data_IF_463541710752
#
_entry.id   IF_463541710752
#
_cell.length_a   1.000
_cell.length_b   1.000
_cell.length_c   1.000
_cell.angle_alpha   90.00
_cell.angle_beta   90.00
_cell.angle_gamma   90.00
#
_symmetry.space_group_name_H-M   'P 1'
#
loop_
_entity.id
_entity.type
_entity.pdbx_description
1 polymer ?
#
# COMPACT_ATOMS: atom_id res chain seq x y z
N UNK A 1 47.78 0.26 47.84
CA UNK A 1 47.11 1.44 48.68
C UNK A 1 46.61 2.16 47.47
N UNK A 2 45.85 2.61 48.51
CA UNK A 2 44.41 3.75 48.91
C UNK A 2 44.25 4.74 47.24
N UNK A 3 43.08 4.86 47.61
CA UNK A 3 41.76 4.82 48.11
C UNK A 3 40.76 5.64 47.60
N UNK A 4 39.45 4.56 47.17
CA UNK A 4 37.83 5.56 47.17
C UNK A 4 37.89 6.85 46.93
N UNK A 5 37.08 7.16 45.92
CA UNK A 5 35.47 7.85 46.40
C UNK A 5 34.45 7.84 45.72
N UNK A 6 33.72 7.52 45.92
CA UNK A 6 32.54 7.56 45.59
C UNK A 6 31.81 8.63 45.70
N UNK A 7 31.06 9.02 44.54
CA UNK A 7 29.73 10.07 44.67
C UNK A 7 28.76 9.64 43.69
N UNK A 8 27.89 9.29 44.33
CA UNK A 8 26.21 9.43 44.45
C UNK A 8 25.73 10.95 43.85
N UNK A 9 25.10 11.37 42.62
CA UNK A 9 24.65 11.98 42.21
C UNK A 9 22.72 11.70 42.83
N UNK A 10 22.24 12.21 43.57
CA UNK A 10 20.50 12.08 43.67
C UNK A 10 20.19 12.97 42.60
N UNK A 11 18.99 12.64 41.40
CA UNK A 11 18.12 13.02 40.29
C UNK A 11 17.28 13.65 41.19
N UNK A 12 17.22 14.58 41.45
CA UNK A 12 15.59 15.75 41.93
C UNK A 12 14.81 15.08 40.40
N UNK A 13 13.36 14.77 40.94
CA UNK A 13 12.56 14.94 39.97
C UNK A 13 11.70 15.91 40.58
N UNK A 14 12.00 17.49 39.54
CA UNK A 14 11.13 18.37 39.35
C UNK A 14 9.71 18.29 38.66
N UNK A 15 8.80 18.42 39.59
CA UNK A 15 7.28 18.35 39.04
C UNK A 15 6.76 20.01 38.76
N UNK A 16 6.91 20.54 37.23
CA UNK A 16 6.69 21.65 37.15
C UNK A 16 5.11 21.45 36.64
N UNK A 17 4.26 22.34 38.24
CA UNK A 17 2.94 22.71 38.20
C UNK A 17 2.92 23.80 37.17
N UNK A 18 2.37 24.11 36.33
CA UNK A 18 1.32 25.26 35.76
C UNK A 18 0.25 25.41 36.05
N UNK A 19 0.12 26.48 36.81
CA UNK A 19 -1.51 27.16 37.41
C UNK A 19 -1.15 28.38 36.23
N UNK A 20 -2.60 28.09 35.79
CA UNK A 20 -2.97 29.01 34.81
C UNK A 20 -3.35 30.08 35.11
N UNK A 21 -2.96 31.18 35.44
CA UNK A 21 -3.65 32.57 36.01
C UNK A 21 -5.16 33.00 34.96
N UNK A 22 -6.12 32.64 35.88
CA UNK A 22 -7.54 33.89 35.12
C UNK A 22 -7.02 34.96 35.53
N UNK A 23 -7.55 36.21 34.40
CA UNK A 23 -7.92 37.27 34.47
C UNK A 23 -8.84 37.36 34.34
N UNK A 24 -9.68 38.27 35.18
CA UNK A 24 -11.43 38.33 35.58
C UNK A 24 -11.35 39.15 34.19
N UNK A 25 -12.57 39.08 33.17
CA UNK A 25 -12.53 40.23 32.28
C UNK A 25 -14.64 40.80 32.97
N UNK A 26 -14.16 42.18 32.68
CA UNK A 26 -15.28 42.66 33.60
C UNK A 26 -16.72 43.30 32.98
N UNK A 27 -17.82 42.31 32.55
CA UNK A 27 -19.07 42.24 31.95
C UNK A 27 -19.71 43.49 32.36
N UNK A 28 -19.75 44.48 31.10
CA UNK A 28 -20.40 45.52 31.26
C UNK A 28 -22.18 44.88 30.58
N UNK A 29 -23.23 44.67 31.38
CA UNK A 29 -24.14 44.36 30.85
C UNK A 29 -25.34 45.37 30.45
N UNK A 30 -25.24 45.12 28.47
CA UNK A 30 -26.04 45.55 28.16
C UNK A 30 -27.21 44.24 27.30
N UNK A 31 -28.34 44.08 27.80
CA UNK A 31 -29.37 42.77 27.45
C UNK A 31 -29.37 42.37 25.81
N UNK A 32 -28.98 41.00 25.65
CA UNK A 32 -29.44 40.94 23.96
C UNK A 32 -29.70 38.55 24.71
N UNK A 33 -31.22 38.74 24.78
CA UNK A 33 -30.99 37.06 24.47
C UNK A 33 -31.03 36.66 23.97
N UNK A 34 -29.72 35.90 23.97
CA UNK A 34 -29.32 35.06 23.42
C UNK A 34 -29.53 33.52 24.23
N UNK A 35 -30.06 33.09 23.24
CA UNK A 35 -30.52 31.48 23.28
C UNK A 35 -29.18 30.58 23.93
N UNK A 36 -28.97 30.10 24.68
CA UNK A 36 -27.30 28.87 24.49
C UNK A 36 -27.62 27.88 23.32
N UNK A 37 -27.04 27.67 22.17
CA UNK A 37 -27.32 26.58 21.40
C UNK A 37 -26.46 25.79 22.30
N UNK A 38 -27.06 24.79 22.80
CA UNK A 38 -26.59 23.50 23.05
C UNK A 38 -25.64 23.17 22.11
N UNK A 39 -24.18 23.37 22.17
CA UNK A 39 -23.46 22.18 21.37
C UNK A 39 -23.39 20.81 21.94
N UNK A 40 -24.39 19.95 21.29
CA UNK A 40 -24.03 18.38 21.68
C UNK A 40 -22.66 17.85 21.19
N UNK A 41 -21.70 17.67 21.58
CA UNK A 41 -20.90 16.75 21.29
C UNK A 41 -21.20 16.05 20.00
N UNK A 42 -20.81 16.22 18.76
CA UNK A 42 -20.94 15.28 17.41
C UNK A 42 -20.12 13.96 18.09
N UNK A 43 -20.63 12.90 18.50
CA UNK A 43 -20.15 11.63 18.71
C UNK A 43 -20.40 11.28 17.02
N UNK A 44 -19.05 11.66 16.68
CA UNK A 44 -18.95 10.83 15.40
C UNK A 44 -18.45 9.28 15.79
N UNK A 45 -19.50 8.49 15.99
CA UNK A 45 -18.93 6.96 16.09
C UNK A 45 -18.19 6.49 15.04
N UNK A 46 -16.81 6.68 15.04
CA UNK A 46 -15.79 5.85 14.16
C UNK A 46 -16.02 4.65 14.03
N UNK A 47 -17.18 4.59 12.68
CA UNK A 47 -17.42 3.13 12.01
C UNK A 47 -16.05 2.41 12.28
N UNK A 48 -15.46 1.66 12.63
CA UNK A 48 -14.31 0.93 12.61
C UNK A 48 -14.72 0.36 11.46
N UNK A 49 -14.21 0.40 10.11
CA UNK A 49 -13.96 -0.08 9.33
C UNK A 49 -12.90 -1.00 8.91
N UNK A 50 -13.02 -2.45 8.25
CA UNK A 50 -12.40 -3.32 8.55
C UNK A 50 -11.19 -2.77 7.62
N UNK A 51 -10.08 -3.21 7.99
CA UNK A 51 -8.50 -2.90 7.24
C UNK A 51 -9.21 -2.89 5.67
N UNK A 52 -8.57 -2.06 5.16
CA UNK A 52 -8.37 -2.02 3.00
C UNK A 52 -7.16 -3.10 2.93
N UNK A 53 -7.38 -4.16 2.13
CA UNK A 53 -5.58 -4.30 1.36
C UNK A 53 -4.93 -3.07 0.70
N UNK A 54 -4.03 -3.19 0.69
CA UNK A 54 -3.20 -2.64 -0.42
C UNK A 54 -3.71 -2.68 -1.81
N UNK A 55 -3.39 -4.18 -2.34
CA UNK A 55 -4.20 -4.56 -3.55
C UNK A 55 -5.66 -4.25 -3.81
N UNK A 56 -6.47 -4.20 -2.91
CA UNK A 56 -7.47 -3.63 -2.84
C UNK A 56 -7.72 -2.32 -3.81
N UNK A 57 -7.22 -1.19 -2.80
CA UNK A 57 -6.24 0.28 -3.59
C UNK A 57 -5.94 -0.02 -5.05
N UNK A 58 -5.37 -0.87 -5.19
CA UNK A 58 -4.85 -1.03 -7.06
C UNK A 58 -5.48 -1.82 -8.14
N UNK A 59 -6.61 -2.61 -7.36
CA UNK A 59 -7.58 -2.94 -8.00
C UNK A 59 -8.86 -2.45 -8.12
N UNK A 60 -9.12 -0.99 -7.39
CA UNK A 60 -10.23 -0.21 -7.84
C UNK A 60 -9.33 1.38 -8.00
N UNK A 61 -8.33 1.38 -7.88
CA UNK A 61 -7.57 2.60 -9.02
C UNK A 61 -7.31 1.82 -10.17
N UNK A 62 -7.33 0.51 -10.66
CA UNK A 62 -7.72 0.22 -12.19
C UNK A 62 -9.41 0.12 -12.72
N UNK A 63 -9.81 -0.07 -11.79
CA UNK A 63 -11.34 0.28 -12.45
C UNK A 63 -11.74 -0.20 -11.08
N UNK A 64 -12.93 0.94 -10.87
CA UNK A 64 -13.82 0.68 -9.42
C UNK A 64 -15.22 -0.34 -10.03
N UNK A 65 -15.48 -0.19 -10.80
CA UNK A 65 -16.47 -1.53 -11.41
C UNK A 65 -16.12 -2.50 -11.25
N UNK A 66 -15.09 -2.76 -11.76
CA UNK A 66 -14.24 -4.14 -11.62
C UNK A 66 -14.00 -5.23 -10.16
N UNK A 67 -13.71 -3.67 -9.17
CA UNK A 67 -13.41 -3.63 -8.08
C UNK A 67 -14.30 -4.34 -7.29
N UNK A 68 -16.21 -3.50 -7.16
CA UNK A 68 -17.24 -3.65 -7.01
C UNK A 68 -17.78 -4.67 -7.04
N UNK A 69 -17.55 -5.79 -8.28
CA UNK A 69 -17.89 -6.88 -8.71
C UNK A 69 -17.01 -7.82 -7.81
N UNK A 70 -15.70 -7.50 -7.74
CA UNK A 70 -14.52 -8.95 -7.50
C UNK A 70 -14.50 -8.77 -6.19
N UNK A 71 -14.82 -7.83 -5.30
CA UNK A 71 -14.60 -7.55 -3.90
C UNK A 71 -14.56 -8.81 -3.08
N UNK A 72 -15.69 -9.30 -2.88
CA UNK A 72 -15.70 -10.60 -2.30
C UNK A 72 -14.98 -11.94 -2.66
N UNK A 73 -14.65 -12.12 -3.71
CA UNK A 73 -14.29 -13.23 -4.82
C UNK A 73 -12.85 -13.15 -3.58
N UNK A 74 -11.95 -14.74 -3.49
CA UNK A 74 -11.21 -14.68 -3.47
C UNK A 74 -9.87 -14.64 -4.19
N UNK A 75 -8.79 -13.83 -3.29
CA UNK A 75 -8.01 -13.45 -4.50
C UNK A 75 -6.79 -14.53 -4.76
N UNK A 76 -6.77 -15.16 -5.79
CA UNK A 76 -5.61 -15.98 -6.23
C UNK A 76 -4.33 -15.67 -6.71
N UNK A 77 -3.56 -15.64 -6.55
CA UNK A 77 -2.47 -14.65 -7.18
C UNK A 77 -1.88 -16.12 -8.38
N UNK A 78 -1.65 -15.44 -9.15
CA UNK A 78 -1.13 -16.20 -10.39
C UNK A 78 -0.24 -17.46 -10.40
N UNK A 79 0.12 -18.47 -11.28
CA UNK A 79 1.62 -19.16 -10.99
C UNK A 79 2.69 -18.58 -11.63
N UNK A 80 2.37 -17.36 -12.59
CA UNK A 80 3.63 -16.51 -13.11
C UNK A 80 4.21 -15.68 -11.94
N UNK A 81 2.90 -14.73 -10.95
CA UNK A 81 3.39 -14.32 -9.78
C UNK A 81 4.59 -15.06 -9.20
N UNK A 82 3.82 -16.73 -8.07
CA UNK A 82 4.44 -16.90 -7.38
C UNK A 82 5.96 -17.97 -8.13
N UNK A 83 6.08 -17.50 -9.32
CA UNK A 83 7.64 -17.87 -9.92
C UNK A 83 8.36 -16.72 -9.54
N UNK A 84 7.86 -15.56 -9.91
CA UNK A 84 8.82 -14.71 -9.74
C UNK A 84 8.75 -14.50 -8.38
N UNK A 85 8.14 -14.50 -7.68
CA UNK A 85 7.48 -14.15 -6.15
C UNK A 85 9.39 -14.97 -5.53
N UNK A 86 9.08 -16.57 -5.91
CA UNK A 86 10.15 -17.31 -5.68
C UNK A 86 11.62 -16.93 -6.14
N UNK A 87 11.68 -17.23 -7.39
CA UNK A 87 13.25 -16.10 -7.91
C UNK A 87 13.42 -14.89 -7.29
N UNK A 88 12.32 -14.05 -6.26
CA UNK A 88 13.01 -12.49 -5.29
C UNK A 88 13.68 -12.95 -4.52
N UNK A 89 13.55 -14.24 -3.65
CA UNK A 89 14.10 -14.66 -2.84
C UNK A 89 15.87 -14.75 -3.05
N UNK A 90 15.93 -14.82 -4.12
CA UNK A 90 17.30 -14.97 -4.48
C UNK A 90 18.18 -14.10 -5.17
N UNK A 91 17.40 -13.12 -5.45
CA UNK A 91 18.23 -12.08 -5.72
C UNK A 91 19.44 -11.31 -4.97
N UNK A 92 20.51 -11.26 -5.90
CA UNK A 92 21.74 -11.08 -4.97
C UNK A 92 22.99 -12.11 -4.79
N UNK A 93 22.32 -13.05 -5.03
CA UNK A 93 23.19 -14.22 -5.28
C UNK A 93 22.87 -14.88 -6.13
N UNK A 94 23.63 -16.17 -6.32
CA UNK A 94 24.19 -16.79 -7.31
C UNK A 94 22.17 -17.47 -7.73
N UNK A 95 21.61 -17.71 -8.93
CA UNK A 95 20.16 -17.63 -9.83
C UNK A 95 20.73 -19.41 -9.96
N UNK A 96 20.14 -20.02 -9.09
CA UNK A 96 20.54 -21.76 -9.70
C UNK A 96 18.86 -21.99 -9.99
N UNK A 97 18.79 -22.59 -11.34
CA UNK A 97 17.50 -22.35 -11.93
C UNK A 97 16.86 -23.45 -11.48
N UNK A 98 17.73 -24.70 -10.88
CA UNK A 98 16.83 -26.31 -11.01
C UNK A 98 16.45 -25.93 -9.89
N UNK A 99 17.23 -25.39 -8.52
CA UNK A 99 16.82 -25.05 -7.03
C UNK A 99 15.80 -24.36 -6.82
N UNK A 100 15.56 -23.07 -7.65
CA UNK A 100 14.46 -22.05 -7.64
C UNK A 100 13.14 -23.00 -8.29
N UNK A 101 13.46 -23.51 -9.46
CA UNK A 101 12.11 -24.20 -9.59
C UNK A 101 11.44 -25.59 -8.66
N UNK A 102 12.68 -26.03 -8.34
CA UNK A 102 12.57 -27.03 -7.00
C UNK A 102 11.08 -26.59 -5.96
N UNK A 103 11.62 -25.44 -5.44
CA UNK A 103 11.02 -24.60 -4.64
C UNK A 103 9.69 -24.19 -5.04
N UNK A 104 9.35 -23.30 -6.27
CA UNK A 104 8.05 -23.03 -6.54
C UNK A 104 7.66 -24.53 -6.83
N UNK A 105 8.22 -25.43 -6.99
CA UNK A 105 6.99 -26.91 -7.10
C UNK A 105 6.79 -26.94 -5.50
N UNK A 106 7.56 -27.08 -4.73
CA UNK A 106 7.23 -27.24 -3.30
C UNK A 106 5.66 -26.46 -3.01
N UNK A 107 6.17 -24.82 -3.38
CA UNK A 107 5.33 -24.21 -2.86
C UNK A 107 3.74 -24.08 -3.71
N UNK A 108 3.83 -24.64 -4.89
CA UNK A 108 2.61 -24.59 -5.65
C UNK A 108 3.15 -26.06 -6.68
N UNK A 109 2.47 -27.37 -5.53
CA UNK A 109 2.40 -28.59 -6.22
C UNK A 109 2.12 -28.72 -7.89
N UNK A 110 0.21 -27.98 -8.23
CA UNK A 110 -0.10 -28.00 -8.94
C UNK A 110 0.38 -27.16 -10.58
N UNK A 111 1.49 -26.36 -10.40
CA UNK A 111 1.64 -25.41 -11.25
C UNK A 111 1.98 -25.91 -12.76
N UNK A 112 1.34 -25.19 -13.23
CA UNK A 112 1.80 -25.72 -15.11
C UNK A 112 3.77 -25.80 -14.89
N UNK A 113 3.93 -27.12 -15.44
CA UNK A 113 5.46 -27.03 -15.43
C UNK A 113 5.79 -26.38 -17.39
N UNK A 114 4.79 -26.07 -17.92
CA UNK A 114 4.95 -25.22 -19.04
C UNK A 114 5.15 -23.45 -18.71
N UNK A 115 5.79 -23.62 -17.36
CA UNK A 115 6.48 -22.05 -16.93
C UNK A 115 7.73 -22.59 -16.94
N UNK A 116 8.19 -22.91 -16.43
CA UNK A 116 9.92 -23.54 -16.47
C UNK A 116 10.64 -22.48 -17.48
N UNK A 117 10.33 -21.96 -18.50
CA UNK A 117 10.75 -21.53 -19.35
C UNK A 117 10.71 -20.15 -19.50
N UNK A 118 9.57 -19.96 -18.54
CA UNK A 118 9.36 -18.59 -18.31
C UNK A 118 10.39 -18.16 -16.67
N UNK A 119 10.37 -19.44 -15.81
CA UNK A 119 11.13 -18.78 -14.96
C UNK A 119 12.95 -18.56 -15.84
N UNK A 120 13.22 -19.43 -16.43
CA UNK A 120 14.81 -19.55 -17.50
C UNK A 120 14.83 -18.27 -17.96
N UNK A 121 13.71 -17.39 -18.51
CA UNK A 121 13.59 -15.94 -19.31
C UNK A 121 13.92 -15.17 -17.53
N UNK A 122 13.25 -15.38 -16.76
CA UNK A 122 13.54 -14.08 -15.81
C UNK A 122 14.53 -14.40 -15.19
N UNK A 123 15.05 -15.56 -14.88
CA UNK A 123 16.59 -15.84 -14.17
C UNK A 123 17.91 -15.14 -15.46
N UNK A 124 17.75 -15.36 -16.76
CA UNK A 124 18.43 -14.79 -17.20
C UNK A 124 18.51 -13.32 -17.38
N UNK A 125 17.16 -12.66 -17.82
CA UNK A 125 17.08 -10.95 -17.34
C UNK A 125 17.38 -10.92 -16.27
N UNK A 126 17.89 -11.10 -15.01
CA UNK A 126 17.70 -11.35 -13.51
C UNK A 126 19.34 -10.85 -12.96
N UNK A 127 19.66 -12.01 -14.28
CA UNK A 127 21.41 -12.19 -13.72
C UNK A 127 22.26 -10.99 -14.18
N UNK A 128 21.73 -10.34 -15.54
CA UNK A 128 22.17 -8.93 -15.73
C UNK A 128 22.26 -8.04 -14.92
N UNK A 129 21.51 -8.00 -13.92
CA UNK A 129 21.14 -6.79 -12.97
C UNK A 129 21.87 -6.84 -11.43
N UNK A 130 22.34 -5.49 -11.27
CA UNK A 130 22.79 -5.71 -9.77
C UNK A 130 21.98 -5.72 -8.38
N UNK A 131 21.41 -6.33 -7.85
CA UNK A 131 20.37 -6.56 -6.71
C UNK A 131 20.60 -6.01 -5.11
N UNK A 132 19.97 -5.21 -5.13
CA UNK A 132 20.18 -5.05 -3.20
C UNK A 132 20.28 -6.13 -3.05
N UNK A 133 20.90 -6.57 -1.85
CA UNK A 133 20.45 -7.67 -0.74
C UNK A 133 19.23 -7.22 0.02
N UNK A 134 18.63 -8.37 0.65
CA UNK A 134 17.40 -7.99 1.39
C UNK A 134 17.98 -8.96 2.78
N UNK A 135 17.30 -8.12 3.97
CA UNK A 135 17.34 -8.34 5.35
C UNK A 135 16.30 -8.98 5.90
N UNK A 136 14.69 -8.74 4.72
CA UNK A 136 13.59 -8.93 5.39
C UNK A 136 13.08 -9.24 3.75
N UNK A 137 12.08 -10.36 3.84
CA UNK A 137 11.45 -10.32 3.34
C UNK A 137 9.76 -10.76 3.59
N UNK A 138 8.63 -10.52 2.54
CA UNK A 138 7.34 -10.85 3.11
C UNK A 138 6.84 -9.91 4.29
N UNK A 139 7.41 -8.74 4.12
CA UNK A 139 6.68 -8.20 5.53
C UNK A 139 5.56 -7.55 5.61
N UNK A 140 4.89 -7.92 6.30
CA UNK A 140 3.55 -7.37 6.47
C UNK A 140 3.64 -6.05 6.88
N UNK A 141 2.89 -4.64 6.01
CA UNK A 141 2.64 -3.59 6.80
C UNK A 141 1.05 -3.23 7.03
N UNK A 142 1.34 -1.76 7.89
CA UNK A 142 -0.36 -1.56 8.06
C UNK A 142 0.05 0.15 8.71
N UNK A 143 -1.07 0.49 8.85
CA UNK A 143 -1.70 1.85 8.92
C UNK A 143 -2.95 1.64 10.06
N UNK A 144 -2.49 2.13 11.31
CA UNK A 144 -3.86 2.30 12.10
C UNK A 144 -5.10 3.46 12.05
N UNK A 145 -4.00 4.11 11.41
CA UNK A 145 -4.40 5.84 11.24
C UNK A 145 -5.61 5.59 9.99
N UNK A 146 -5.06 4.90 8.68
CA UNK A 146 -5.68 4.93 7.82
C UNK A 146 -6.40 3.41 7.79
N UNK A 147 -6.54 2.32 8.62
CA UNK A 147 -6.82 1.26 8.40
C UNK A 147 -6.50 0.29 7.23
N UNK A 148 -5.54 0.42 6.90
CA UNK A 148 -4.98 -0.34 5.83
C UNK A 148 -3.89 -1.75 6.31
N UNK A 149 -3.79 -2.33 4.93
CA UNK A 149 -2.75 -3.63 5.27
C UNK A 149 -1.73 -3.84 3.69
N UNK A 150 -1.04 -4.23 4.13
CA UNK A 150 -0.27 -4.66 2.65
C UNK A 150 1.07 -5.28 2.78
N UNK A 151 1.32 -5.48 1.74
CA UNK A 151 2.75 -6.68 1.95
C UNK A 151 4.04 -5.87 1.22
N UNK A 152 5.23 -6.05 1.86
CA UNK A 152 6.09 -5.74 1.47
C UNK A 152 7.39 -7.00 0.81
N UNK A 153 7.75 -7.11 -0.29
CA UNK A 153 8.11 -8.04 -0.67
C UNK A 153 9.43 -8.22 -0.14
N UNK A 154 10.32 -7.06 -0.23
CA UNK A 154 11.61 -6.95 0.18
C UNK A 154 12.23 -6.16 0.92
N UNK A 155 12.89 -5.79 2.00
CA UNK A 155 13.20 -4.90 2.78
C UNK A 155 14.73 -4.92 2.88
N UNK A 156 15.39 -3.96 2.67
CA UNK A 156 17.36 -4.11 2.69
C UNK A 156 17.63 -3.42 4.07
N UNK A 157 19.14 -2.97 4.20
CA UNK A 157 19.69 -2.88 5.66
C UNK A 157 19.88 -1.78 5.45
N UNK A 158 19.48 -1.38 4.95
CA UNK A 158 19.00 0.23 4.52
C UNK A 158 17.55 1.09 4.84
N UNK A 159 16.57 -0.29 5.00
CA UNK A 159 15.26 0.41 5.47
C UNK A 159 14.49 0.49 4.24
N UNK A 160 15.41 0.42 3.25
CA UNK A 160 15.33 0.74 1.96
C UNK A 160 14.21 -0.55 1.50
N UNK A 161 12.62 -0.15 1.13
CA UNK A 161 11.65 -1.23 0.36
C UNK A 161 11.60 -1.46 -1.07
N UNK A 162 11.20 -2.72 -1.23
CA UNK A 162 10.97 -3.12 -2.63
C UNK A 162 9.78 -4.08 -2.57
N UNK A 163 9.09 -4.00 -4.12
CA UNK A 163 7.54 -4.91 -4.19
C UNK A 163 7.88 -5.22 -5.92
N UNK A 164 7.43 -6.90 -5.63
CA UNK A 164 8.03 -7.13 -7.01
C UNK A 164 6.58 -7.15 -7.84
N UNK A 165 7.24 -7.22 -9.33
CA UNK A 165 5.91 -7.12 -10.81
C UNK A 165 6.24 -8.71 -11.69
N UNK A 166 5.13 -8.76 -12.09
CA UNK A 166 5.44 -9.64 -13.14
C UNK A 166 4.94 -8.83 -14.43
N UNK A 167 4.34 -7.94 -14.45
CA UNK A 167 4.60 -7.24 -15.90
C UNK A 167 5.76 -6.84 -15.89
N UNK A 168 6.12 -6.61 -17.36
CA UNK A 168 6.86 -5.73 -18.06
C UNK A 168 7.19 -4.76 -17.90
N UNK A 169 8.58 -3.70 -17.51
CA UNK A 169 8.63 -2.69 -17.23
C UNK A 169 8.22 -1.95 -18.20
N UNK A 170 7.83 -0.65 -18.07
CA UNK A 170 7.85 0.58 -18.92
C UNK A 170 8.95 0.96 -19.60
N UNK A 171 8.98 1.28 -20.75
CA UNK A 171 10.43 2.35 -21.51
C UNK A 171 10.93 3.01 -20.03
N UNK A 172 10.24 4.11 -19.69
CA UNK A 172 10.63 4.94 -18.32
C UNK A 172 9.55 5.07 -17.02
N UNK A 173 9.91 5.41 -16.13
CA UNK A 173 9.49 5.50 -14.90
C UNK A 173 8.40 4.22 -14.44
N UNK A 174 7.34 4.04 -13.62
CA UNK A 174 6.46 3.02 -13.31
C UNK A 174 4.93 3.82 -13.64
N UNK A 175 4.38 2.32 -13.63
CA UNK A 175 2.93 2.79 -14.16
C UNK A 175 2.25 2.82 -12.95
N UNK A 176 1.32 3.91 -13.07
CA UNK A 176 0.45 4.79 -11.76
C UNK A 176 0.09 3.87 -11.20
N UNK A 177 -0.48 2.45 -11.09
CA UNK A 177 -0.81 1.26 -9.93
C UNK A 177 0.33 1.11 -9.05
N UNK A 178 1.06 0.94 -9.62
CA UNK A 178 2.94 0.65 -8.81
C UNK A 178 2.97 2.19 -8.43
N UNK A 179 3.09 3.11 -8.57
CA UNK A 179 2.83 4.15 -7.92
C UNK A 179 2.06 4.45 -6.58
N UNK A 180 0.70 4.24 -6.80
CA UNK A 180 -0.29 3.72 -5.82
C UNK A 180 0.66 3.18 -4.29
N UNK A 181 0.90 1.92 -5.05
CA UNK A 181 1.02 0.45 -4.08
C UNK A 181 2.79 0.91 -3.32
N UNK A 182 3.34 1.80 -3.98
CA UNK A 182 4.51 1.92 -3.24
C UNK A 182 3.96 3.34 -2.13
N UNK A 183 3.37 4.24 -2.45
CA UNK A 183 3.28 5.46 -1.87
C UNK A 183 2.19 4.87 -0.44
N UNK A 184 1.31 3.76 -0.78
CA UNK A 184 0.53 3.18 0.12
C UNK A 184 1.46 2.19 1.25
N UNK A 185 2.02 1.35 0.77
CA UNK A 185 3.71 0.38 1.58
C UNK A 185 3.91 1.60 2.51
N UNK A 186 4.79 2.44 1.54
CA UNK A 186 5.20 3.69 2.26
C UNK A 186 4.71 4.44 4.01
N UNK A 187 3.50 4.47 3.19
CA UNK A 187 2.62 5.26 4.47
C UNK A 187 2.51 4.79 5.68
N UNK A 188 2.80 3.01 5.57
CA UNK A 188 2.39 1.91 6.13
C UNK A 188 3.79 2.08 6.95
N UNK A 189 4.96 1.62 6.48
CA UNK A 189 6.37 1.69 6.72
C UNK A 189 6.37 3.03 7.84
N UNK A 190 5.91 4.64 7.29
CA UNK A 190 6.22 5.88 8.29
C UNK A 190 5.89 5.71 9.80
N UNK A 191 4.02 4.96 9.28
CA UNK A 191 3.30 4.83 11.31
C UNK A 191 4.01 3.66 11.50
N UNK A 192 4.73 2.49 10.70
CA UNK A 192 5.09 1.38 11.84
C UNK A 192 6.56 1.70 12.65
N UNK A 193 7.60 2.79 11.73
CA UNK A 193 8.97 3.07 12.26
C UNK A 193 9.16 4.47 12.93
N UNK A 194 7.86 5.56 12.67
CA UNK A 194 8.17 6.57 12.89
C UNK A 194 8.77 7.65 12.25
N UNK A 195 9.41 6.70 11.25
CA UNK A 195 10.54 7.49 10.36
C UNK A 195 10.03 8.33 8.80
N UNK A 196 10.37 8.72 8.38
CA UNK A 196 10.22 9.40 7.17
C UNK A 196 10.86 8.42 5.82
N UNK A 197 9.53 7.67 5.06
CA UNK A 197 9.76 7.22 3.86
C UNK A 197 9.67 7.72 2.61
N UNK A 198 10.57 8.12 1.89
CA UNK A 198 10.69 9.17 0.73
C UNK A 198 9.84 8.19 -0.38
N UNK A 199 10.68 6.67 -0.71
CA UNK A 199 10.42 6.25 -1.96
C UNK A 199 10.44 4.28 -1.33
N UNK A 200 10.27 4.18 -2.62
CA UNK A 200 10.72 2.27 -2.70
C UNK A 200 10.36 1.87 -3.80
N UNK A 201 11.40 1.24 -4.02
CA UNK A 201 11.50 0.09 -5.20
C UNK A 201 10.34 -0.64 -5.94
N UNK A 202 10.42 -0.78 -7.08
CA UNK A 202 9.38 -1.37 -8.19
C UNK A 202 10.52 -2.28 -9.03
N UNK A 203 10.36 -3.76 -8.64
CA UNK A 203 11.12 -4.94 -9.50
C UNK A 203 10.27 -5.30 -10.46
N UNK A 204 10.90 -5.35 -11.50
CA UNK A 204 9.76 -5.76 -12.87
C UNK A 204 10.93 -7.20 -13.10
N UNK A 205 10.32 -8.38 -12.29
CA UNK A 205 11.28 -9.81 -12.42
C UNK A 205 11.43 -10.03 -13.69
N UNK A 206 10.47 -10.29 -14.67
CA UNK A 206 10.58 -10.64 -16.30
C UNK A 206 11.66 -10.14 -16.96
N UNK A 207 11.65 -8.50 -16.62
CA UNK A 207 12.86 -8.22 -17.42
C UNK A 207 14.06 -7.53 -16.75
N UNK A 208 14.19 -7.82 -15.97
CA UNK A 208 15.55 -7.69 -14.59
C UNK A 208 15.50 -6.58 -14.01
N UNK A 209 14.51 -5.55 -13.91
CA UNK A 209 14.60 -4.36 -13.87
C UNK A 209 14.09 -3.79 -12.74
N UNK A 210 14.85 -3.22 -11.93
CA UNK A 210 13.95 -2.16 -10.33
C UNK A 210 14.60 -0.78 -10.64
N UNK A 211 13.38 -0.07 -10.37
CA UNK A 211 13.22 1.20 -10.55
C UNK A 211 12.51 1.98 -9.05
N UNK A 212 13.12 2.99 -8.90
CA UNK A 212 13.27 3.49 -7.33
C UNK A 212 12.02 4.67 -7.50
N UNK A 213 11.11 4.99 -7.32
CA UNK A 213 10.15 5.67 -6.87
C UNK A 213 10.21 6.88 -5.80
N UNK A 214 10.01 8.12 -6.21
CA UNK A 214 9.84 9.24 -5.08
C UNK A 214 8.44 9.57 -5.03
N UNK A 215 7.73 8.99 -4.01
CA UNK A 215 6.84 9.10 -3.13
C UNK A 215 6.12 10.74 -3.19
N UNK A 216 5.54 11.19 -4.29
CA UNK A 216 5.08 12.77 -4.25
C UNK A 216 4.10 12.70 -3.75
N UNK A 217 3.18 14.35 -3.52
CA UNK A 217 1.88 14.87 -2.79
C UNK A 217 0.92 14.23 -3.48
N UNK A 218 1.03 13.79 -5.01
CA UNK A 218 0.11 13.64 -5.78
C UNK A 218 -0.26 12.48 -5.72
N UNK A 219 0.53 11.38 -5.34
CA UNK A 219 0.56 9.78 -5.10
C UNK A 219 -0.25 9.59 -3.79
N UNK A 220 0.33 10.43 -2.78
CA UNK A 220 -0.89 10.71 -1.53
C UNK A 220 -2.02 11.19 -1.51
N UNK A 221 -2.32 12.20 -2.51
CA UNK A 221 -4.10 12.56 -3.04
C UNK A 221 -4.46 11.15 -3.77
N UNK A 222 -3.53 10.75 -4.59
CA UNK A 222 -4.22 9.17 -5.02
C UNK A 222 -4.75 8.44 -4.06
N UNK A 223 -3.86 8.16 -3.50
CA UNK A 223 -3.83 7.14 -2.25
C UNK A 223 -4.98 7.27 -1.41
N UNK A 224 -5.61 8.66 -1.02
CA UNK A 224 -6.56 9.42 -0.39
C UNK A 224 -7.82 9.24 -0.77
N UNK A 225 -7.87 9.54 -2.39
CA UNK A 225 -9.07 9.47 -2.89
C UNK A 225 -9.60 8.00 -3.32
N UNK A 226 -9.11 6.92 -3.31
CA UNK A 226 -8.67 6.04 -3.61
C UNK A 226 -9.21 5.01 -2.63
N UNK A 227 -8.71 5.51 -1.41
CA UNK A 227 -9.38 4.24 -0.42
C UNK A 227 -10.54 5.15 0.08
N UNK A 228 -10.71 6.34 0.04
CA UNK A 228 -12.01 7.18 -0.21
C UNK A 228 -13.43 6.31 -0.83
N UNK A 229 -13.23 6.29 -1.69
CA UNK A 229 -13.65 5.25 -3.20
C UNK A 229 -13.84 3.37 -2.64
N UNK A 230 -12.75 3.34 -2.64
CA UNK A 230 -12.85 1.80 -1.98
C UNK A 230 -14.20 1.64 -0.72
N UNK A 231 -13.86 2.20 0.43
CA UNK A 231 -14.76 2.66 1.39
C UNK A 231 -16.35 2.68 0.76
N UNK A 232 -16.48 3.67 -0.01
CA UNK A 232 -17.87 3.81 -0.51
C UNK A 232 -18.43 2.47 -1.15
N UNK A 233 -17.70 1.52 -2.03
CA UNK A 233 -18.18 0.80 -2.58
C UNK A 233 -18.42 -0.71 -1.59
N UNK A 234 -17.76 -0.14 -0.57
CA UNK A 234 -17.19 -1.37 0.71
C UNK A 234 -19.11 -0.98 1.40
N UNK A 235 -19.15 -0.16 1.39
CA UNK A 235 -20.24 0.42 2.05
C UNK A 235 -21.56 0.56 1.37
N UNK A 236 -21.51 -0.01 -0.27
CA UNK A 236 -22.56 -0.34 -0.63
C UNK A 236 -23.19 0.95 -1.99
N UNK A 237 -21.96 1.99 -2.38
CA UNK A 237 -21.98 2.72 -3.23
C UNK A 237 -21.67 1.92 -4.67
N UNK A 238 -22.40 2.15 -5.83
CA UNK A 238 -22.23 1.47 -7.01
C UNK A 238 -21.03 2.69 -7.51
N UNK A 239 -20.05 2.11 -8.16
CA UNK A 239 -19.42 3.10 -8.72
C UNK A 239 -19.96 3.20 -9.88
N UNK A 240 -19.42 4.47 -10.74
CA UNK A 240 -19.65 4.64 -12.26
C UNK A 240 -18.63 3.97 -13.18
N UNK A 241 -18.52 3.82 -14.36
CA UNK A 241 -18.08 3.25 -15.47
C UNK A 241 -17.17 4.69 -15.80
N UNK A 242 -15.56 4.08 -15.35
CA UNK A 242 -14.54 4.81 -15.67
C UNK A 242 -14.28 5.23 -17.66
N UNK A 243 -14.05 6.56 -17.77
CA UNK A 243 -13.94 6.12 -19.22
C UNK A 243 -12.83 5.65 -19.82
N UNK A 244 -11.43 5.54 -19.07
CA UNK A 244 -10.32 4.85 -19.53
C UNK A 244 -9.61 3.43 -19.17
N UNK A 245 -11.11 2.88 -18.64
CA UNK A 245 -10.97 1.09 -18.14
C UNK A 245 -10.35 0.34 -19.34
N UNK A 246 -9.42 -0.84 -19.24
CA UNK A 246 -9.43 -1.81 -19.72
C UNK A 246 -10.28 -2.83 -19.86
N UNK A 247 -11.45 -2.19 -20.87
CA UNK A 247 -12.78 -2.50 -20.92
C UNK A 247 -12.26 -4.12 -21.66
N UNK A 248 -11.46 -3.80 -22.78
CA UNK A 248 -11.34 -5.16 -23.89
C UNK A 248 -10.92 -6.79 -23.31
N UNK A 249 -10.62 -6.81 -22.27
CA UNK A 249 -10.06 -7.85 -21.83
C UNK A 249 -11.06 -8.05 -20.24
N UNK A 250 -11.53 -7.76 -19.81
CA UNK A 250 -12.26 -7.32 -18.87
C UNK A 250 -13.40 -8.37 -19.06
N UNK A 251 -13.69 -9.71 -17.95
CA UNK A 251 -14.64 -10.77 -17.99
C UNK A 251 -15.76 -10.12 -17.44
N UNK A 252 -16.30 -8.80 -17.04
CA UNK A 252 -17.14 -8.56 -16.58
C UNK A 252 -17.71 -7.15 -17.48
N UNK A 253 -17.47 -7.23 -18.69
CA UNK A 253 -17.66 -6.16 -20.35
C UNK A 253 -19.35 -6.31 -20.37
N UNK A 254 -19.96 -7.46 -20.43
CA UNK A 254 -21.42 -7.76 -20.62
C UNK A 254 -22.16 -7.29 -19.23
N UNK A 255 -22.13 -7.82 -18.63
CA UNK A 255 -22.52 -6.95 -17.13
C UNK A 255 -22.03 -5.39 -17.04
N UNK A 256 -21.17 -4.92 -17.16
CA UNK A 256 -21.10 -3.33 -17.21
C UNK A 256 -21.43 -2.62 -18.02
N UNK A 257 -21.45 -2.97 -19.31
CA UNK A 257 -22.23 -2.45 -20.48
C UNK A 257 -23.86 -1.99 -20.02
N UNK A 258 -24.34 -3.51 -19.17
CA UNK A 258 -25.96 -3.54 -19.13
C UNK A 258 -26.30 -2.68 -17.76
N UNK A 259 -24.91 -2.18 -17.10
CA UNK A 259 -24.72 -1.36 -15.44
C UNK A 259 -24.97 0.63 -16.65
N UNK A 260 -24.12 0.69 -17.25
CA UNK A 260 -24.10 1.86 -18.14
C UNK A 260 -25.24 2.35 -18.43
N UNK A 261 -25.69 2.93 -18.50
CA UNK A 261 -27.06 3.83 -19.27
C UNK A 261 -26.83 4.14 -20.66
N UNK A 262 -27.83 3.51 -21.55
CA UNK A 262 -27.54 3.48 -22.97
C UNK A 262 -27.33 5.30 -22.87
N UNK A 263 -26.04 5.52 -23.93
CA UNK A 263 -25.51 7.14 -24.33
C UNK A 263 -26.14 7.45 -25.12
N UNK A 264 -26.49 8.59 -24.73
CA UNK A 264 -27.38 9.61 -26.43
C UNK A 264 -26.44 9.52 -27.37
N UNK A 265 -25.74 8.71 -27.64
CA UNK A 265 -24.97 8.41 -29.02
C UNK A 265 -25.68 7.07 -29.46
N UNK A 266 -26.21 6.15 -28.67
CA UNK A 266 -27.10 4.62 -29.08
C UNK A 266 -28.36 4.83 -28.82
N UNK A 267 -28.83 6.12 -29.33
CA UNK A 267 -30.41 6.78 -29.57
C UNK A 267 -30.24 7.57 -31.07
N UNK A 268 -29.16 7.48 -31.56
CA UNK A 268 -28.98 8.85 -33.02
C UNK A 268 -28.74 7.01 -34.06
#
# INVERSE_FOLDING_TARGET
MSRDSNKSGSIETGTLSFTRGFVPVRRTATGNNYNPVSFQPFHEERRVHAPVAVSDLVRCHACPVRYYYERNEPHNESDRYAVCKQLSYHLGTPLEPDLIWQEVLAVRPTIDPDLRPFLDTCIHACSHHEWRPAEQTDVQVRSEKFSIIGMVDRIGPDGSFSIIRVAGALPFGIYSADRLRVASCAICLEEMTGKEVSGGFVEYIPDGVSRFHTVQPRDRRQFLSTLHKVRSITDGEVPHHPLNAPCTRCRHRERCEHQGGRRLSDLM
#
